data_IF_707552201442
#
_entry.id   IF_707552201442
#
_cell.length_a   1.000
_cell.length_b   1.000
_cell.length_c   1.000
_cell.angle_alpha   90.00
_cell.angle_beta   90.00
_cell.angle_gamma   90.00
#
_symmetry.space_group_name_H-M   'P 1'
#
loop_
_entity.id
_entity.type
_entity.pdbx_description
1 polymer ?
#
# COMPACT_ATOMS: atom_id res chain seq x y z
N UNK A 1 21.93 49.79 36.61
CA UNK A 1 22.67 49.34 35.27
C UNK A 1 22.19 47.48 34.85
N UNK A 2 21.00 47.81 34.22
CA UNK A 2 20.71 46.12 34.21
C UNK A 2 20.81 45.97 33.08
N UNK A 3 21.31 45.17 32.21
CA UNK A 3 21.22 44.23 30.95
C UNK A 3 20.56 43.26 30.86
N UNK A 4 19.09 43.51 30.72
CA UNK A 4 18.84 42.00 30.17
C UNK A 4 18.96 41.63 29.08
N UNK A 5 19.22 40.15 29.28
CA UNK A 5 19.95 39.51 28.66
C UNK A 5 18.74 38.78 27.79
N UNK A 6 18.30 39.09 27.06
CA UNK A 6 17.04 38.45 25.84
C UNK A 6 18.05 38.08 24.90
N UNK A 7 18.92 37.40 24.64
CA UNK A 7 19.40 36.55 23.62
C UNK A 7 19.56 35.31 23.81
N UNK A 8 19.44 34.18 23.72
CA UNK A 8 19.57 32.71 23.46
C UNK A 8 18.84 31.90 23.13
N UNK A 9 17.56 31.94 23.80
CA UNK A 9 16.77 31.04 24.40
C UNK A 9 15.72 30.59 22.97
N UNK A 10 15.44 32.24 22.29
CA UNK A 10 14.64 31.63 20.97
C UNK A 10 15.67 31.37 19.89
N UNK A 11 16.83 31.19 19.87
CA UNK A 11 16.99 31.12 18.97
C UNK A 11 17.82 29.18 18.75
N UNK A 12 17.90 28.90 20.28
CA UNK A 12 17.81 27.70 20.13
C UNK A 12 16.39 26.78 20.02
N UNK A 13 15.44 27.27 20.45
CA UNK A 13 13.45 26.76 20.08
C UNK A 13 13.83 27.11 18.34
N UNK A 14 13.94 28.07 17.61
CA UNK A 14 13.96 27.89 15.87
C UNK A 14 14.69 26.80 15.48
N UNK A 15 16.19 26.70 15.56
CA UNK A 15 17.18 25.17 14.90
C UNK A 15 15.79 23.84 15.80
N UNK A 16 15.96 24.04 16.51
CA UNK A 16 14.46 22.92 17.29
C UNK A 16 13.72 22.55 16.17
N UNK A 17 12.74 23.37 15.62
CA UNK A 17 11.75 23.29 14.95
C UNK A 17 12.06 23.30 13.30
N UNK A 18 13.50 23.73 12.93
CA UNK A 18 14.17 23.23 11.87
C UNK A 18 14.69 21.50 11.92
N UNK A 19 14.78 21.00 12.53
CA UNK A 19 15.02 19.61 12.44
C UNK A 19 14.36 18.89 12.75
N UNK A 20 12.81 19.31 12.58
CA UNK A 20 11.33 18.62 12.53
C UNK A 20 11.03 18.41 10.92
N UNK A 21 11.52 19.07 10.25
CA UNK A 21 11.22 19.07 8.64
C UNK A 21 11.98 17.82 7.94
N UNK A 22 11.47 16.51 8.64
CA UNK A 22 12.13 15.23 7.97
C UNK A 22 11.89 15.23 6.67
N UNK A 23 12.94 15.74 5.68
CA UNK A 23 13.16 15.41 4.38
C UNK A 23 13.08 13.48 4.25
N UNK A 24 11.82 13.36 4.25
CA UNK A 24 11.39 12.11 3.55
C UNK A 24 12.26 11.74 1.98
N UNK A 25 13.34 10.92 1.94
CA UNK A 25 14.36 10.49 1.33
C UNK A 25 13.03 9.61 -0.07
N UNK A 26 13.42 10.45 -0.83
CA UNK A 26 11.98 10.09 -2.01
C UNK A 26 13.13 8.89 -3.42
N UNK A 27 11.83 7.98 -3.61
CA UNK A 27 12.17 6.78 -4.96
C UNK A 27 11.54 6.53 -5.58
N UNK A 28 11.44 6.05 -6.54
CA UNK A 28 10.43 5.93 -7.69
C UNK A 28 10.27 4.29 -7.25
N UNK A 29 8.65 4.02 -7.29
CA UNK A 29 8.02 2.69 -6.67
C UNK A 29 7.16 2.22 -8.02
N UNK A 30 7.32 1.41 -8.42
CA UNK A 30 6.09 0.27 -9.24
C UNK A 30 5.51 -0.93 -7.97
N UNK A 31 4.19 -0.81 -8.22
CA UNK A 31 3.39 -1.40 -7.60
C UNK A 31 2.64 -2.19 -8.84
N UNK A 32 2.59 -3.52 -8.91
CA UNK A 32 1.98 -4.56 -9.33
C UNK A 32 0.81 -5.37 -8.67
N UNK A 33 -0.54 -5.10 -9.46
CA UNK A 33 -1.38 -6.16 -8.83
C UNK A 33 -1.57 -7.45 -9.89
N UNK A 34 -1.50 -8.33 -9.66
CA UNK A 34 -1.89 -9.62 -10.53
C UNK A 34 -3.25 -10.59 -10.44
N UNK A 35 -4.04 -10.64 -11.10
CA UNK A 35 -4.97 -12.17 -10.96
C UNK A 35 -4.59 -13.24 -10.86
N UNK A 36 -3.89 -13.80 -10.41
CA UNK A 36 -3.96 -15.42 -9.79
C UNK A 36 -4.96 -16.45 -9.86
N UNK A 37 -6.22 -15.91 -9.12
CA UNK A 37 -7.18 -16.35 -8.39
C UNK A 37 -7.53 -17.89 -9.13
N UNK A 38 -7.92 -17.97 -10.43
CA UNK A 38 -8.06 -19.16 -11.17
C UNK A 38 -8.72 -18.78 -12.53
N UNK A 39 -9.02 -20.36 -13.15
CA UNK A 39 -9.47 -19.27 -14.55
C UNK A 39 -11.18 -19.23 -14.70
N UNK A 40 -11.19 -18.36 -15.45
CA UNK A 40 -12.52 -17.80 -15.79
C UNK A 40 -12.94 -16.16 -14.32
N UNK A 41 -12.18 -16.09 -13.36
CA UNK A 41 -12.52 -15.51 -12.23
C UNK A 41 -11.80 -13.98 -12.82
N UNK A 42 -12.77 -13.19 -12.42
CA UNK A 42 -12.36 -11.58 -12.71
C UNK A 42 -12.29 -10.87 -11.24
N UNK A 43 -11.07 -10.20 -11.40
CA UNK A 43 -10.92 -9.38 -9.65
C UNK A 43 -11.23 -8.55 -10.06
N UNK A 44 -11.91 -7.70 -9.16
CA UNK A 44 -12.78 -6.37 -8.75
C UNK A 44 -11.55 -5.70 -7.81
N UNK A 45 -10.81 -4.45 -8.64
CA UNK A 45 -9.80 -4.31 -8.18
C UNK A 45 -9.65 -2.49 -7.96
N UNK A 46 -10.60 -1.87 -6.59
CA UNK A 46 -10.15 -0.58 -6.42
C UNK A 46 -9.51 -0.02 -5.68
N UNK A 47 -8.58 0.68 -6.07
CA UNK A 47 -7.29 1.34 -5.48
C UNK A 47 -7.12 2.62 -5.33
N UNK A 48 -6.49 3.22 -4.51
CA UNK A 48 -6.53 4.36 -3.54
C UNK A 48 -5.16 4.88 -2.91
N UNK A 49 -4.57 5.90 -2.91
CA UNK A 49 -3.87 6.08 -1.87
C UNK A 49 -4.80 7.81 -1.12
N UNK A 50 -3.99 8.28 0.00
CA UNK A 50 -4.40 9.16 1.27
C UNK A 50 -5.00 10.43 0.23
N UNK A 51 -4.25 10.98 -0.73
CA UNK A 51 -4.21 12.10 -1.09
C UNK A 51 -5.25 11.55 -2.43
N UNK A 52 -5.34 10.48 -2.78
CA UNK A 52 -5.83 10.40 -4.67
C UNK A 52 -6.32 8.96 -4.77
N UNK A 53 -7.70 9.04 -5.55
CA UNK A 53 -8.38 7.91 -6.01
C UNK A 53 -7.30 7.07 -7.47
N UNK A 54 -6.99 5.74 -7.46
CA UNK A 54 -6.45 5.49 -8.56
C UNK A 54 -7.38 4.67 -9.66
N UNK A 55 -8.50 4.71 -8.61
CA UNK A 55 -9.87 4.32 -9.54
C UNK A 55 -9.78 2.97 -9.25
N UNK A 56 -10.91 2.39 -10.33
CA UNK A 56 -11.21 0.81 -10.73
C UNK A 56 -10.64 0.38 -11.72
N UNK A 57 -10.82 -1.37 -11.72
CA UNK A 57 -9.68 -2.00 -12.65
C UNK A 57 -10.52 -3.22 -12.18
N UNK A 58 -10.87 -3.79 -13.76
CA UNK A 58 -11.58 -5.38 -13.88
C UNK A 58 -10.07 -5.96 -14.14
N UNK A 59 -9.71 -7.03 -13.78
CA UNK A 59 -8.96 -7.98 -14.51
C UNK A 59 -8.93 -9.47 -14.38
N UNK A 60 -8.85 -9.67 -15.38
CA UNK A 60 -9.29 -11.26 -15.82
C UNK A 60 -7.83 -11.92 -15.52
N UNK A 61 -8.10 -13.32 -15.36
CA UNK A 61 -7.01 -13.99 -15.11
C UNK A 61 -5.38 -13.88 -15.90
N UNK A 62 -4.57 -13.56 -15.20
CA UNK A 62 -3.26 -13.26 -15.62
C UNK A 62 -3.25 -11.82 -16.27
N UNK A 63 -4.39 -10.98 -16.30
CA UNK A 63 -4.19 -9.20 -16.33
C UNK A 63 -3.74 -8.83 -14.83
N UNK A 64 -2.51 -7.90 -14.98
CA UNK A 64 -1.87 -7.18 -14.05
C UNK A 64 -2.41 -6.11 -14.32
N UNK A 65 -2.58 -4.86 -13.03
CA UNK A 65 -2.44 -3.42 -13.12
C UNK A 65 -1.27 -2.91 -12.62
N UNK A 66 -0.74 -1.90 -13.35
CA UNK A 66 0.47 -1.99 -12.45
C UNK A 66 0.60 0.09 -12.42
N UNK A 67 1.38 0.65 -10.98
CA UNK A 67 1.52 2.37 -11.65
C UNK A 67 2.76 2.23 -10.93
N UNK A 68 3.01 3.57 -11.19
CA UNK A 68 4.32 3.75 -11.12
C UNK A 68 3.72 5.41 -10.22
N UNK A 69 4.82 5.56 -8.99
CA UNK A 69 4.67 6.59 -7.97
C UNK A 69 6.39 6.93 -7.63
N UNK A 70 6.26 8.43 -7.35
CA UNK A 70 7.24 8.72 -6.72
C UNK A 70 7.21 8.53 -5.21
N UNK A 71 7.36 8.00 -4.26
CA UNK A 71 7.50 7.48 -3.03
C UNK A 71 8.13 8.53 -2.01
N UNK A 72 7.34 9.24 -0.72
CA UNK A 72 7.98 9.78 -0.12
C UNK A 72 8.12 9.17 1.38
N UNK A 73 9.45 8.89 2.08
CA UNK A 73 9.14 8.19 3.20
C UNK A 73 8.06 8.66 4.09
N UNK A 74 7.28 8.67 4.94
CA UNK A 74 6.36 9.21 5.82
C UNK A 74 5.23 9.41 5.43
N UNK A 75 4.60 9.59 3.78
CA UNK A 75 3.46 10.02 3.24
C UNK A 75 3.06 9.06 2.09
N UNK A 76 3.80 8.19 1.90
CA UNK A 76 3.22 7.24 0.85
C UNK A 76 2.43 5.83 1.17
N UNK A 77 0.96 6.15 1.12
CA UNK A 77 0.01 4.81 1.68
C UNK A 77 -0.70 4.53 0.40
N UNK A 78 -0.84 3.77 -0.09
CA UNK A 78 -1.81 2.90 -0.86
C UNK A 78 -2.08 1.77 -0.46
N UNK A 79 -3.62 1.34 -0.48
CA UNK A 79 -4.91 0.15 -0.24
C UNK A 79 -5.78 0.34 -1.64
N UNK A 80 -6.01 -0.89 -1.37
CA UNK A 80 -6.33 -1.17 -2.43
C UNK A 80 -8.48 -2.20 -1.82
N UNK A 81 -9.48 -1.90 -2.34
CA UNK A 81 -10.44 -2.91 -1.83
C UNK A 81 -10.54 -3.92 -3.11
N UNK A 82 -10.58 -5.09 -2.88
CA UNK A 82 -11.00 -6.15 -3.91
C UNK A 82 -12.00 -7.13 -3.71
N UNK A 83 -12.56 -7.53 -5.23
CA UNK A 83 -13.48 -8.26 -4.80
C UNK A 83 -13.71 -9.30 -6.13
N UNK A 84 -13.87 -10.76 -5.85
CA UNK A 84 -14.37 -11.99 -7.06
C UNK A 84 -14.91 -12.65 -6.23
N UNK A 85 -16.10 -13.14 -7.32
CA UNK A 85 -16.76 -14.00 -7.41
C UNK A 85 -16.40 -15.49 -7.48
N UNK A 86 -16.74 -16.60 -6.58
CA UNK A 86 -16.75 -17.94 -6.86
C UNK A 86 -17.82 -18.76 -7.92
N UNK A 87 -18.02 -18.68 -8.73
CA UNK A 87 -18.90 -19.81 -9.61
C UNK A 87 -19.44 -20.79 -9.10
N UNK A 88 -18.22 -21.73 -8.27
CA UNK A 88 -18.16 -23.33 -8.13
C UNK A 88 -18.85 -23.40 -6.57
N UNK A 89 -18.44 -21.66 -5.57
CA UNK A 89 -18.97 -21.97 -4.58
C UNK A 89 -20.25 -21.17 -4.44
N UNK A 90 -20.66 -19.94 -5.41
CA UNK A 90 -21.60 -18.90 -5.43
C UNK A 90 -21.32 -18.08 -4.44
N UNK A 91 -20.00 -18.01 -4.10
CA UNK A 91 -19.93 -17.26 -3.02
C UNK A 91 -18.93 -15.96 -3.83
N UNK A 92 -19.40 -14.63 -3.25
CA UNK A 92 -18.01 -13.46 -3.04
C UNK A 92 -17.24 -13.21 -2.13
N UNK A 93 -15.76 -13.25 -2.25
CA UNK A 93 -14.83 -13.15 -1.94
C UNK A 93 -14.53 -11.75 -1.86
N UNK A 94 -14.33 -10.65 -0.77
CA UNK A 94 -13.17 -9.57 -0.86
C UNK A 94 -12.74 -9.24 -0.20
N UNK A 95 -11.54 -8.30 0.05
CA UNK A 95 -10.65 -7.57 0.99
C UNK A 95 -9.63 -6.24 0.99
N UNK A 96 -9.87 -5.29 2.03
CA UNK A 96 -8.97 -4.13 1.72
C UNK A 96 -7.52 -4.42 2.48
N UNK A 97 -6.90 -4.24 1.44
CA UNK A 97 -5.43 -4.75 1.79
C UNK A 97 -4.31 -3.69 1.17
N UNK A 98 -3.12 -3.63 2.34
CA UNK A 98 -2.48 -2.59 2.28
C UNK A 98 -1.58 -3.12 0.87
N UNK A 99 -1.21 -2.27 -0.47
CA UNK A 99 -0.23 -2.49 -1.21
C UNK A 99 0.65 -2.21 -1.41
N UNK A 100 1.18 -0.82 -0.65
CA UNK A 100 2.19 -0.32 -0.22
C UNK A 100 1.70 1.05 0.95
N UNK A 101 3.34 0.60 2.01
CA UNK A 101 3.04 1.61 3.07
C UNK A 101 4.41 2.03 3.51
N UNK A 102 4.65 3.48 3.05
CA UNK A 102 6.16 3.92 4.02
C UNK A 102 5.53 4.80 5.13
N UNK A 103 5.00 4.81 5.90
CA UNK A 103 5.18 5.44 7.45
C UNK A 103 5.94 5.60 7.97
N UNK A 104 5.83 6.10 8.51
CA UNK A 104 6.78 6.71 10.07
C UNK A 104 8.54 6.46 9.57
N UNK A 105 9.26 6.24 10.80
CA UNK A 105 10.65 6.49 10.27
C UNK A 105 11.33 5.36 9.18
N UNK A 106 10.72 4.22 8.85
CA UNK A 106 11.16 3.32 8.37
C UNK A 106 9.96 2.85 7.43
N UNK A 107 10.50 2.66 5.98
CA UNK A 107 8.98 2.15 5.39
C UNK A 107 9.44 0.83 5.42
N UNK A 108 8.08 -0.12 5.69
CA UNK A 108 7.83 -1.82 6.13
C UNK A 108 7.93 -2.41 4.92
N UNK A 109 8.08 -1.70 3.23
CA UNK A 109 8.15 -2.44 2.05
C UNK A 109 9.08 -2.51 1.95
N UNK A 110 9.92 -1.52 1.60
CA UNK A 110 11.69 -1.37 1.02
C UNK A 110 12.39 -1.99 1.52
N UNK A 111 12.26 -2.95 2.78
CA UNK A 111 13.05 -3.91 2.69
C UNK A 111 12.97 -5.58 2.17
N UNK A 112 11.14 -5.23 1.59
CA UNK A 112 10.82 -6.66 1.10
C UNK A 112 10.73 -6.65 -0.22
N UNK A 113 10.48 -5.46 -0.97
CA UNK A 113 10.10 -5.47 -1.84
C UNK A 113 10.81 -4.55 -3.22
N UNK A 114 12.12 -3.70 -2.35
CA UNK A 114 12.87 -2.34 -2.59
C UNK A 114 11.95 -1.65 -3.15
N UNK A 115 11.86 -1.79 -4.86
CA UNK A 115 10.90 -0.80 -5.85
C UNK A 115 10.13 -0.91 -6.15
N UNK A 116 10.27 -2.29 -6.36
CA UNK A 116 9.13 -3.29 -7.42
C UNK A 116 7.97 -3.83 -6.26
N UNK A 117 6.58 -3.56 -6.28
CA UNK A 117 6.50 -4.48 -4.86
C UNK A 117 5.36 -5.38 -5.69
N UNK A 118 5.42 -6.47 -6.24
CA UNK A 118 4.64 -7.25 -6.75
C UNK A 118 3.87 -8.17 -6.06
N UNK A 119 2.39 -8.07 -5.91
CA UNK A 119 1.73 -8.45 -5.36
C UNK A 119 0.84 -9.95 -6.46
N UNK A 120 0.12 -11.24 -6.20
CA UNK A 120 -0.56 -12.01 -6.67
C UNK A 120 -1.95 -12.01 -5.74
N UNK A 121 -2.88 -11.67 -6.51
CA UNK A 121 -3.92 -12.44 -5.43
C UNK A 121 -4.25 -13.74 -6.49
N UNK A 122 -4.22 -14.43 -4.99
CA UNK A 122 -4.44 -16.00 -5.50
C UNK A 122 -6.30 -16.39 -4.64
N UNK A 123 -6.49 -17.46 -5.11
CA UNK A 123 -7.54 -18.42 -4.46
C UNK A 123 -7.23 -18.27 -2.65
N UNK A 124 -6.21 -18.53 -2.27
CA UNK A 124 -5.91 -18.70 -1.33
C UNK A 124 -5.66 -17.54 0.11
N UNK A 125 -5.24 -16.14 -0.82
CA UNK A 125 -5.07 -15.12 -0.39
C UNK A 125 -4.29 -13.92 -1.18
N UNK A 126 -3.79 -13.03 -0.48
CA UNK A 126 -2.83 -11.94 -1.23
C UNK A 126 -1.82 -11.91 -0.72
N UNK A 127 -0.90 -12.37 -1.60
CA UNK A 127 0.60 -12.79 -1.68
C UNK A 127 1.65 -11.48 -2.27
N UNK A 128 2.60 -11.03 -1.32
CA UNK A 128 3.61 -10.49 -1.76
C UNK A 128 5.14 -10.88 -2.15
N UNK A 129 5.28 -10.82 -3.27
CA UNK A 129 7.06 -11.48 -3.52
C UNK A 129 8.07 -10.72 -2.75
N UNK A 130 8.44 -11.22 -1.83
CA UNK A 130 9.67 -11.13 -1.25
C UNK A 130 11.32 -11.25 -1.62
N UNK A 131 11.61 -9.87 -2.12
CA UNK A 131 13.02 -9.88 -2.83
C UNK A 131 14.16 -10.24 -1.86
N UNK A 132 13.59 -9.85 -0.87
CA UNK A 132 15.31 -10.73 0.16
C UNK A 132 15.17 -11.97 0.36
N UNK A 133 14.32 -12.59 -0.18
CA UNK A 133 13.61 -14.07 0.60
C UNK A 133 13.83 -14.86 -0.67
N UNK A 134 13.30 -14.08 -1.89
CA UNK A 134 13.17 -14.62 -3.11
C UNK A 134 11.54 -16.18 -3.08
N UNK A 135 10.91 -15.30 -2.55
CA UNK A 135 9.61 -16.12 -2.37
C UNK A 135 8.21 -15.48 -1.96
N UNK A 136 7.48 -15.93 -2.38
CA UNK A 136 5.92 -15.53 -2.26
C UNK A 136 5.28 -15.76 -0.40
N UNK A 137 4.93 -14.20 -0.21
CA UNK A 137 4.64 -14.37 1.81
C UNK A 137 3.48 -14.05 1.18
N UNK A 138 2.21 -14.71 2.36
CA UNK A 138 0.85 -14.24 2.20
C UNK A 138 1.17 -13.13 3.04
N UNK A 139 0.14 -11.90 2.73
CA UNK A 139 -0.04 -11.35 3.37
C UNK A 139 -1.40 -10.97 4.19
N UNK A 140 -1.84 -11.15 3.22
CA UNK A 140 -4.14 -11.12 3.82
C UNK A 140 -4.34 -12.06 3.25
N UNK A 141 -5.81 -12.43 3.96
CA UNK A 141 -7.04 -13.57 3.94
C UNK A 141 -8.19 -13.18 2.76
N UNK A 142 -8.83 -13.78 2.34
CA UNK A 142 -10.35 -13.37 2.20
C UNK A 142 -11.26 -13.58 2.68
N UNK A 143 -11.93 -12.42 2.84
CA UNK A 143 -13.14 -12.60 3.72
C UNK A 143 -14.22 -13.28 2.78
N UNK A 144 -15.56 -13.53 3.33
CA UNK A 144 -16.70 -14.03 2.43
C UNK A 144 -17.56 -13.29 2.91
N UNK A 145 -18.05 -12.20 1.80
CA UNK A 145 -19.04 -11.87 1.62
C UNK A 145 -20.47 -12.63 2.15
N UNK A 146 -20.96 -12.45 3.35
CA UNK A 146 -21.95 -12.92 3.84
C UNK A 146 -23.48 -12.40 2.74
N UNK A 147 -23.80 -13.21 2.14
CA UNK A 147 -25.07 -12.76 1.00
C UNK A 147 -25.97 -12.46 2.12
N UNK A 148 -26.08 -11.26 1.87
CA UNK A 148 -27.78 -10.30 2.58
C UNK A 148 -27.57 -8.87 2.91
N UNK A 149 -26.58 -8.02 2.95
CA UNK A 149 -26.93 -6.66 2.93
C UNK A 149 -26.48 -5.63 1.42
N UNK A 150 -27.65 -5.91 1.21
CA UNK A 150 -28.37 -5.07 0.19
C UNK A 150 -28.31 -3.75 0.83
N UNK A 151 -27.46 -2.85 0.33
CA UNK A 151 -27.14 -1.46 1.19
C UNK A 151 -29.03 -0.60 0.80
#
# INVERSE_FOLDING_TARGET
>A
MGRRSHCNISSLLLLLFSVLISKGSSYLVTVHVKNDIGDGIVLDARCRSDDYELGQRMLRQGEEWNWKFRAITGYSYFWCYFRWYDDQERIWYSGNFDVYHANGLLNKYIEKCRHNCMWSANRQGFFLYRVDRQEWQQRDEWTIDSIGKII
#
